data_IF_627447028850
#
_entry.id   IF_627447028850
#
_cell.length_a   1.000
_cell.length_b   1.000
_cell.length_c   1.000
_cell.angle_alpha   90.00
_cell.angle_beta   90.00
_cell.angle_gamma   90.00
#
_symmetry.space_group_name_H-M   'P 1'
#
loop_
_entity.id
_entity.type
_entity.pdbx_description
1 polymer ?
#
# COMPACT_ATOMS: atom_id res chain seq x y z
N UNK A 1 0.63 -5.51 -20.41
CA UNK A 1 0.42 -4.93 -19.79
C UNK A 1 -0.52 -3.71 -20.08
N UNK A 2 -1.59 -3.53 -19.55
CA UNK A 2 -2.87 -2.19 -20.44
C UNK A 2 -2.82 -1.17 -19.29
N UNK A 3 -3.18 0.00 -19.84
CA UNK A 3 -2.96 1.22 -19.17
C UNK A 3 -4.29 1.60 -19.40
N UNK A 4 -5.63 2.03 -18.28
CA UNK A 4 -6.92 2.74 -18.43
C UNK A 4 -6.65 4.27 -17.65
N UNK A 5 -6.50 5.10 -18.43
CA UNK A 5 -6.75 6.14 -17.64
C UNK A 5 -5.98 6.25 -15.73
N UNK A 6 -4.75 5.87 -15.25
CA UNK A 6 -4.69 5.57 -14.32
C UNK A 6 -4.78 4.10 -13.54
N UNK A 7 -5.55 3.22 -14.32
CA UNK A 7 -5.68 2.08 -14.17
C UNK A 7 -4.48 0.96 -14.82
N UNK A 8 -3.77 0.50 -14.00
CA UNK A 8 -2.56 -0.61 -14.93
C UNK A 8 -2.69 -1.98 -14.34
N UNK A 9 -2.59 -2.62 -15.44
CA UNK A 9 -3.10 -4.15 -14.98
C UNK A 9 -1.70 -4.74 -15.77
N UNK A 10 -1.18 -5.21 -15.13
CA UNK A 10 -0.01 -6.30 -14.95
C UNK A 10 -0.66 -7.65 -15.01
N UNK A 11 -0.38 -8.56 -16.00
CA UNK A 11 -0.69 -10.26 -16.09
C UNK A 11 0.76 -11.08 -16.15
N UNK A 12 0.46 -11.78 -15.47
CA UNK A 12 1.42 -12.95 -15.42
C UNK A 12 2.83 -12.52 -14.35
N UNK A 13 2.47 -11.67 -13.30
CA UNK A 13 3.68 -11.18 -13.36
C UNK A 13 4.60 -12.53 -12.43
N UNK A 14 5.59 -12.12 -12.32
CA UNK A 14 6.86 -13.36 -11.40
C UNK A 14 7.27 -12.29 -10.22
N UNK A 15 7.99 -12.98 -8.85
CA UNK A 15 8.20 -12.70 -7.53
C UNK A 15 9.23 -11.69 -7.83
N UNK A 16 9.74 -10.96 -8.43
CA UNK A 16 10.50 -9.47 -9.11
C UNK A 16 9.95 -8.72 -9.21
N UNK A 17 8.25 -8.62 -9.52
CA UNK A 17 7.74 -7.46 -9.91
C UNK A 17 7.39 -6.91 -8.76
N UNK A 18 8.21 -6.17 -7.66
CA UNK A 18 7.63 -5.41 -6.91
C UNK A 18 7.80 -3.80 -6.80
N UNK A 19 8.45 -3.69 -7.60
CA UNK A 19 8.57 -1.91 -8.15
C UNK A 19 7.49 -1.42 -8.34
N UNK A 20 6.61 -0.46 -8.07
CA UNK A 20 5.28 0.21 -8.13
C UNK A 20 5.89 1.78 -8.94
N UNK A 21 5.33 2.10 -9.94
CA UNK A 21 5.50 3.15 -10.78
C UNK A 21 5.18 4.73 -10.65
N UNK A 22 5.01 4.19 -9.18
CA UNK A 22 4.02 5.42 -8.59
C UNK A 22 3.11 5.14 -7.29
N UNK A 23 2.53 6.12 -6.33
CA UNK A 23 1.46 5.58 -5.24
C UNK A 23 0.16 5.13 -5.56
N UNK A 24 0.57 3.95 -6.15
CA UNK A 24 -1.10 3.60 -5.98
C UNK A 24 -2.42 3.65 -5.22
N UNK A 25 -3.40 3.96 -4.84
CA UNK A 25 -4.13 4.44 -3.79
C UNK A 25 -4.61 2.74 -3.54
N UNK A 26 -5.27 1.56 -4.47
CA UNK A 26 -5.71 0.87 -4.46
C UNK A 26 -5.00 -0.25 -5.43
N UNK A 27 -4.59 -1.84 -5.11
CA UNK A 27 -3.74 -2.52 -5.41
C UNK A 27 -4.78 -3.70 -5.63
N UNK A 28 -4.74 -4.95 -6.32
CA UNK A 28 -5.85 -5.47 -6.34
C UNK A 28 -4.70 -6.73 -6.96
N UNK A 29 -4.03 -7.77 -6.03
CA UNK A 29 -3.27 -9.13 -6.53
C UNK A 29 -3.89 -10.59 -6.44
N UNK A 30 -4.51 -10.88 -7.59
CA UNK A 30 -4.59 -12.19 -7.31
C UNK A 30 -3.53 -13.22 -7.81
N UNK A 31 -3.31 -14.73 -6.48
CA UNK A 31 -2.45 -14.61 -6.97
C UNK A 31 -2.73 -16.31 -7.91
N UNK A 32 -2.08 -16.46 -8.69
CA UNK A 32 -2.51 -17.98 -9.81
C UNK A 32 -1.59 -18.86 -9.12
N UNK A 33 -0.07 -19.02 -8.74
CA UNK A 33 0.64 -19.81 -8.68
C UNK A 33 1.36 -19.46 -7.43
N UNK A 34 1.87 -20.45 -6.44
CA UNK A 34 2.80 -19.77 -5.10
C UNK A 34 2.33 -19.50 -3.96
N UNK A 35 2.71 -18.36 -3.42
CA UNK A 35 2.22 -17.58 -2.29
C UNK A 35 2.80 -16.37 -2.13
N UNK A 36 1.96 -15.36 -1.09
CA UNK A 36 2.36 -14.06 -0.67
C UNK A 36 2.71 -14.02 0.53
N UNK A 37 3.27 -13.40 1.34
CA UNK A 37 3.39 -13.66 2.55
C UNK A 37 4.05 -12.16 3.28
N UNK A 38 3.70 -11.70 4.44
CA UNK A 38 3.72 -10.35 5.11
C UNK A 38 4.17 -10.28 6.15
N UNK A 39 5.02 -9.54 6.85
CA UNK A 39 5.66 -9.49 8.22
C UNK A 39 4.76 -8.69 9.01
N UNK A 40 4.22 -8.68 10.08
CA UNK A 40 3.23 -8.16 10.44
C UNK A 40 1.86 -8.66 10.87
N UNK A 41 1.46 -9.20 12.58
CA UNK A 41 1.02 -9.88 13.10
C UNK A 41 0.94 -11.48 14.06
N UNK A 42 0.49 -11.61 15.05
CA UNK A 42 1.13 -12.79 15.79
C UNK A 42 -0.16 -13.98 15.15
N UNK A 43 -0.59 -13.89 14.15
CA UNK A 43 -1.43 -15.10 13.48
C UNK A 43 -0.53 -16.07 12.29
N UNK A 44 -0.76 -17.19 12.60
CA UNK A 44 -0.13 -18.22 11.48
C UNK A 44 -0.76 -17.85 10.20
N UNK A 45 -1.67 -17.09 9.73
CA UNK A 45 -1.72 -16.86 8.73
C UNK A 45 -1.71 -15.87 8.13
N UNK A 46 -0.68 -15.38 8.23
CA UNK A 46 0.28 -13.98 7.54
C UNK A 46 0.17 -14.51 5.62
N UNK A 47 -0.31 -15.41 5.18
CA UNK A 47 0.13 -15.83 3.60
C UNK A 47 -1.24 -15.94 3.04
N UNK A 48 -1.12 -15.52 1.67
CA UNK A 48 -1.83 -15.71 0.79
C UNK A 48 -1.65 -17.29 -0.44
N UNK A 49 -2.57 -17.70 -0.65
CA UNK A 49 -2.26 -18.85 -0.85
C UNK A 49 -2.70 -18.56 -2.97
N UNK A 50 -2.21 -19.85 -3.70
CA UNK A 50 -2.41 -19.94 -5.02
C UNK A 50 -4.26 -19.82 -5.00
N UNK A 51 -5.20 -19.24 -5.93
CA UNK A 51 -6.29 -18.93 -5.88
C UNK A 51 -7.35 -17.53 -5.39
N UNK A 52 -6.40 -16.64 -4.39
CA UNK A 52 -6.60 -15.76 -3.32
C UNK A 52 -6.43 -14.83 -3.91
N UNK A 53 -7.02 -13.39 -3.64
CA UNK A 53 -6.75 -12.38 -4.12
C UNK A 53 -6.77 -11.45 -2.94
N UNK A 54 -5.44 -10.55 -2.85
CA UNK A 54 -5.40 -9.69 -2.16
C UNK A 54 -5.36 -8.30 -2.49
N UNK A 55 -6.01 -7.52 -1.40
CA UNK A 55 -6.46 -5.95 -1.56
C UNK A 55 -5.82 -4.91 -0.50
N UNK A 56 -4.91 -4.12 -1.04
CA UNK A 56 -3.77 -3.28 -0.17
C UNK A 56 -3.60 -1.71 -1.30
N UNK A 57 -2.74 -1.36 -0.36
CA UNK A 57 -2.77 0.02 -1.14
C UNK A 57 -0.86 0.03 -0.74
N UNK A 58 -0.27 1.17 -1.37
CA UNK A 58 1.43 1.26 -1.54
C UNK A 58 2.17 1.22 -0.46
N UNK A 59 1.91 1.38 0.39
CA UNK A 59 2.38 1.29 1.93
C UNK A 59 2.30 0.13 2.46
N UNK A 60 1.21 -0.89 2.05
CA UNK A 60 1.38 -2.82 2.31
C UNK A 60 2.87 -3.14 1.37
N UNK A 61 2.65 -2.54 0.34
CA UNK A 61 3.28 -3.45 -0.97
C UNK A 61 4.61 -3.77 -0.28
N UNK A 62 5.11 -2.63 -0.04
CA UNK A 62 6.48 -3.10 0.77
C UNK A 62 6.90 -4.11 1.72
N UNK A 63 5.80 -4.78 2.08
CA UNK A 63 6.25 -5.67 3.36
C UNK A 63 5.47 -6.95 2.71
N UNK A 64 5.50 -7.14 1.62
CA UNK A 64 4.78 -8.19 1.00
C UNK A 64 6.13 -8.89 0.04
N UNK A 65 6.12 -10.38 0.40
CA UNK A 65 7.25 -11.14 0.12
C UNK A 65 6.33 -12.07 -0.90
N UNK A 66 6.93 -12.38 -2.02
CA UNK A 66 6.78 -13.73 -2.92
C UNK A 66 7.12 -14.25 -3.10
N UNK A 67 6.86 -16.33 -2.67
CA UNK A 67 7.76 -16.68 -2.98
C UNK A 67 8.55 -16.88 -4.75
N UNK A 68 9.40 -17.74 -4.72
CA UNK A 68 10.35 -17.93 -5.55
C UNK A 68 9.34 -18.39 -7.16
N UNK A 69 8.46 -19.16 -6.74
CA UNK A 69 7.38 -19.93 -8.02
C UNK A 69 6.26 -19.29 -7.96
N UNK A 70 6.30 -17.48 -7.25
CA UNK A 70 4.86 -16.95 -7.55
C UNK A 70 4.50 -16.24 -8.64
N UNK A 71 3.18 -16.64 -9.22
CA UNK A 71 2.65 -16.13 -10.63
C UNK A 71 1.62 -15.44 -10.26
N UNK A 72 1.01 -14.16 -10.63
CA UNK A 72 0.08 -13.68 -10.22
C UNK A 72 -0.63 -12.47 -11.18
N UNK A 73 -1.61 -11.86 -10.92
CA UNK A 73 -2.12 -10.56 -11.48
C UNK A 73 -2.39 -9.50 -10.73
N UNK A 74 -1.62 -8.24 -11.51
CA UNK A 74 -1.88 -7.29 -10.52
C UNK A 74 -2.80 -5.86 -10.95
N UNK A 75 -3.60 -5.20 -10.33
CA UNK A 75 -4.07 -4.27 -10.96
C UNK A 75 -4.05 -3.34 -9.54
N UNK A 76 -3.16 -1.54 -10.71
CA UNK A 76 -3.05 -0.64 -9.89
C UNK A 76 -3.95 0.50 -9.81
N UNK A 77 -4.70 1.03 -8.96
CA UNK A 77 -5.44 2.67 -9.27
C UNK A 77 -4.83 3.38 -8.54
N UNK A 78 -4.45 4.50 -9.65
CA UNK A 78 -4.03 5.74 -9.12
C UNK A 78 -5.14 6.90 -9.12
N UNK A 79 -4.07 8.09 -8.46
CA UNK A 79 -5.39 9.34 -8.41
C UNK A 79 -6.48 9.51 -9.37
N UNK A 80 -5.98 9.28 -10.29
CA UNK A 80 -6.78 9.43 -11.44
C UNK A 80 -7.77 8.43 -12.32
N UNK A 81 -7.35 7.42 -11.77
CA UNK A 81 -8.26 6.34 -11.63
C UNK A 81 -9.73 6.50 -10.90
N UNK A 82 -9.67 7.38 -9.86
CA UNK A 82 -10.96 7.83 -9.15
C UNK A 82 -11.95 8.52 -9.83
N UNK A 83 -11.08 9.72 -10.97
CA UNK A 83 -12.06 10.21 -11.90
C UNK A 83 -12.41 9.80 -12.94
N UNK A 84 -12.13 8.87 -13.48
CA UNK A 84 -12.47 7.49 -14.65
C UNK A 84 -13.54 7.18 -14.29
N UNK A 85 -13.29 5.94 -13.32
CA UNK A 85 -14.33 5.49 -12.77
C UNK A 85 -15.75 5.88 -12.15
N UNK A 86 -15.42 7.37 -11.60
CA UNK A 86 -16.78 8.04 -11.25
C UNK A 86 -17.71 8.66 -12.43
N UNK A 87 -16.57 8.74 -13.98
CA UNK A 87 -17.55 9.47 -15.55
C UNK A 87 -18.07 8.11 -16.18
N UNK A 88 -17.36 7.24 -16.24
CA UNK A 88 -17.16 5.93 -16.90
C UNK A 88 -18.73 4.68 -16.10
N UNK A 89 -18.51 4.93 -15.13
CA UNK A 89 -19.19 4.16 -13.79
C UNK A 89 -20.51 5.11 -12.90
N UNK A 90 -20.82 6.26 -13.30
CA UNK A 90 -21.34 6.83 -11.97
C UNK A 90 -22.57 6.17 -11.74
N UNK A 91 -23.18 5.43 -12.71
CA UNK A 91 -24.58 4.38 -12.27
C UNK A 91 -24.70 3.39 -10.95
N UNK A 92 -23.18 3.08 -10.68
CA UNK A 92 -23.32 2.38 -10.07
C UNK A 92 -22.54 2.62 -8.69
N UNK A 93 -22.50 3.53 -8.43
CA UNK A 93 -21.65 4.93 -6.80
C UNK A 93 -20.51 3.72 -6.52
N UNK A 94 -19.68 3.70 -7.75
CA UNK A 94 -18.10 3.52 -7.57
C UNK A 94 -17.38 4.41 -6.93
N UNK A 95 -16.76 4.42 -5.54
CA UNK A 95 -15.34 5.19 -5.40
C UNK A 95 -14.29 4.51 -4.60
N UNK A 96 -13.03 4.53 -5.69
CA UNK A 96 -11.93 3.69 -5.36
C UNK A 96 -11.46 4.36 -3.86
N UNK A 97 -11.81 5.47 -3.63
CA UNK A 97 -11.21 6.33 -2.54
C UNK A 97 -11.94 5.67 -1.00
N UNK A 98 -12.86 5.60 -1.32
CA UNK A 98 -13.86 4.70 -0.47
C UNK A 98 -13.64 3.45 0.10
N UNK A 99 -13.17 2.76 -1.18
CA UNK A 99 -12.89 1.38 -1.75
C UNK A 99 -11.68 1.17 -0.71
N UNK A 100 -10.24 1.49 -0.87
CA UNK A 100 -9.33 1.50 -0.14
C UNK A 100 -9.55 2.29 1.35
N UNK A 101 -10.04 3.21 1.74
CA UNK A 101 -10.26 3.23 3.08
C UNK A 101 -10.87 2.26 3.84
N UNK A 102 -12.25 1.35 3.00
CA UNK A 102 -12.72 0.69 3.59
C UNK A 102 -12.23 -0.55 3.66
N UNK A 103 -11.27 -0.95 2.84
CA UNK A 103 -10.09 -2.34 3.15
C UNK A 103 -8.82 -2.40 3.42
N UNK A 104 -8.01 -1.23 2.98
CA UNK A 104 -6.65 -1.10 3.22
C UNK A 104 -6.31 -0.68 5.30
N UNK A 105 -6.13 -1.35 5.77
CA UNK A 105 -5.32 -0.74 6.77
C UNK A 105 -4.06 -1.16 6.80
N UNK A 106 -2.72 0.05 7.03
CA UNK A 106 -1.69 -0.12 6.59
C UNK A 106 -0.98 -1.09 7.36
N UNK A 107 -0.21 -1.69 6.55
CA UNK A 107 0.52 -2.99 6.80
C UNK A 107 -0.35 -4.31 6.98
N UNK A 108 -1.42 -4.26 6.64
CA UNK A 108 -2.30 -5.40 6.51
C UNK A 108 -3.21 -5.21 5.55
N UNK A 109 -2.89 -6.35 4.66
CA UNK A 109 -3.54 -6.41 3.36
C UNK A 109 -4.81 -7.27 3.49
N UNK A 110 -5.93 -6.68 3.17
CA UNK A 110 -6.84 -7.54 2.67
C UNK A 110 -7.29 -8.78 1.99
N UNK A 111 -7.74 -10.23 2.75
CA UNK A 111 -7.86 -11.12 1.62
C UNK A 111 -9.26 -11.19 1.61
N UNK A 112 -9.54 -11.51 0.30
CA UNK A 112 -11.13 -11.61 -0.64
C UNK A 112 -11.31 -13.77 -0.59
N UNK A 113 -12.35 -13.70 0.14
CA UNK A 113 -11.76 -15.21 0.19
C UNK A 113 -13.33 -15.25 -0.85
N UNK A 114 -13.74 -14.89 -1.60
CA UNK A 114 -15.05 -15.17 -2.67
C UNK A 114 -14.03 -15.78 -4.02
N UNK A 115 -13.64 -16.97 -3.96
CA UNK A 115 -12.52 -17.53 -4.51
C UNK A 115 -13.28 -17.45 -5.83
N UNK A 116 -14.18 -18.15 -6.63
CA UNK A 116 -14.95 -18.49 -7.56
C UNK A 116 -14.97 -17.21 -8.20
N UNK A 117 -15.97 -15.87 -7.69
CA UNK A 117 -16.10 -14.52 -8.37
C UNK A 117 -14.90 -14.00 -8.95
N UNK A 118 -13.87 -13.76 -7.68
CA UNK A 118 -12.68 -13.31 -7.96
C UNK A 118 -11.65 -13.85 -9.29
N UNK A 119 -11.66 -15.36 -9.22
CA UNK A 119 -11.24 -16.11 -10.07
C UNK A 119 -11.66 -16.20 -11.70
N UNK A 120 -13.54 -15.82 -11.43
CA UNK A 120 -13.62 -15.60 -13.10
C UNK A 120 -13.71 -14.69 -13.60
N UNK A 121 -13.80 -13.21 -12.89
CA UNK A 121 -13.30 -12.02 -13.52
C UNK A 121 -11.47 -12.05 -14.49
N UNK A 122 -10.94 -12.65 -13.73
CA UNK A 122 -9.27 -12.94 -14.09
C UNK A 122 -9.47 -13.67 -15.13
N UNK A 123 -10.38 -14.96 -15.09
CA UNK A 123 -10.07 -15.74 -16.56
C UNK A 123 -10.54 -15.20 -17.84
N UNK A 124 -11.60 -14.51 -17.74
CA UNK A 124 -12.71 -13.81 -18.61
C UNK A 124 -11.24 -13.06 -19.20
N UNK A 125 -10.30 -12.79 -18.95
CA UNK A 125 -9.63 -11.63 -20.12
C UNK A 125 -8.67 -12.79 -20.99
N UNK A 126 -8.26 -13.96 -20.01
CA UNK A 126 -6.88 -15.07 -20.45
C UNK A 126 -7.30 -15.49 -22.06
N UNK A 127 -8.99 -15.09 -22.58
CA UNK A 127 -8.50 -16.21 -24.11
C UNK A 127 -9.40 -15.56 -24.77
N UNK A 128 -8.98 -13.63 -25.00
CA UNK A 128 -9.10 -13.00 -25.63
C UNK A 128 -8.46 -12.16 -26.93
N UNK A 129 -8.83 -11.97 -28.22
CA UNK A 129 -7.83 -11.51 -29.22
C UNK A 129 -7.59 -9.73 -28.63
N UNK A 130 -6.48 -9.40 -28.55
CA UNK A 130 -5.80 -8.54 -28.88
C UNK A 130 -6.78 -7.00 -28.49
N UNK A 131 -8.40 -7.16 -29.63
CA UNK A 131 -8.97 -6.14 -30.56
C UNK A 131 -10.20 -5.59 -29.29
N UNK A 132 -10.61 -7.30 -28.29
CA UNK A 132 -11.49 -6.93 -27.59
C UNK A 132 -10.77 -6.93 -25.70
N UNK A 133 -9.65 -7.29 -26.13
CA UNK A 133 -8.73 -7.41 -24.35
C UNK A 133 -9.34 -6.37 -23.62
N UNK A 134 -9.28 -4.95 -24.21
CA UNK A 134 -9.83 -4.18 -23.14
C UNK A 134 -10.92 -3.31 -22.84
N UNK A 135 -11.88 -3.65 -23.71
CA UNK A 135 -13.16 -3.68 -23.07
C UNK A 135 -13.77 -5.16 -22.16
N UNK A 136 -12.91 -6.47 -22.25
CA UNK A 136 -12.96 -7.64 -21.04
C UNK A 136 -12.20 -6.71 -19.38
N UNK A 137 -11.29 -6.58 -19.86
CA UNK A 137 -10.61 -5.87 -18.73
C UNK A 137 -11.99 -4.62 -18.18
N UNK A 138 -12.22 -3.61 -19.10
CA UNK A 138 -12.84 -2.80 -18.40
C UNK A 138 -13.89 -3.48 -17.21
N UNK A 139 -14.93 -4.74 -18.42
CA UNK A 139 -15.70 -5.24 -17.83
C UNK A 139 -15.45 -5.96 -15.89
N UNK A 140 -14.09 -7.05 -16.35
CA UNK A 140 -14.09 -7.61 -15.08
C UNK A 140 -13.47 -6.47 -13.85
N UNK A 141 -12.90 -5.47 -14.86
CA UNK A 141 -12.82 -4.22 -13.49
C UNK A 141 -13.74 -3.90 -12.83
N UNK A 142 -14.79 -3.63 -13.55
CA UNK A 142 -16.57 -3.31 -13.07
C UNK A 142 -16.85 -4.24 -11.62
N UNK A 143 -16.58 -5.76 -12.47
CA UNK A 143 -16.99 -6.78 -11.65
C UNK A 143 -16.09 -6.69 -10.30
N UNK A 144 -15.24 -6.56 -10.27
CA UNK A 144 -13.89 -6.89 -9.29
C UNK A 144 -14.90 -5.84 -8.28
N UNK A 145 -14.99 -4.17 -8.70
CA UNK A 145 -14.97 -3.26 -7.94
C UNK A 145 -16.62 -3.62 -7.13
N UNK A 146 -17.45 -3.94 -7.53
CA UNK A 146 -18.68 -4.15 -7.51
C UNK A 146 -18.82 -5.29 -6.52
N UNK A 147 -17.75 -6.61 -6.44
CA UNK A 147 -17.51 -7.78 -5.14
C UNK A 147 -17.54 -6.94 -4.22
N UNK A 148 -16.43 -6.17 -4.73
CA UNK A 148 -15.61 -5.67 -3.07
C UNK A 148 -16.23 -4.29 -2.30
N UNK A 149 -17.18 -3.77 -3.05
CA UNK A 149 -18.50 -2.74 -2.64
C UNK A 149 -19.12 -3.59 -1.76
N UNK A 150 -19.66 -4.71 -2.25
CA UNK A 150 -20.55 -5.60 -1.53
C UNK A 150 -19.83 -6.27 -0.66
N UNK A 151 -19.07 -6.45 -0.19
CA UNK A 151 -18.19 -7.40 0.56
C UNK A 151 -17.95 -7.02 2.33
N UNK A 152 -18.87 -7.69 2.91
CA UNK A 152 -19.18 -7.15 4.45
C UNK A 152 -17.98 -7.54 4.82
N UNK A 153 -16.76 -6.19 4.87
CA UNK A 153 -15.49 -6.21 5.31
C UNK A 153 -15.46 -6.54 6.87
N UNK A 154 -16.53 -6.04 7.49
CA UNK A 154 -16.38 -6.54 9.25
C UNK A 154 -16.23 -8.03 9.85
N UNK A 155 -17.23 -8.73 8.99
CA UNK A 155 -17.17 -10.37 8.72
C UNK A 155 -15.75 -10.67 8.30
N UNK A 156 -15.09 -10.16 8.00
CA UNK A 156 -14.13 -10.81 6.88
C UNK A 156 -13.20 -10.74 7.78
N UNK A 157 -12.96 -9.54 8.59
CA UNK A 157 -11.89 -8.86 9.85
C UNK A 157 -12.07 -9.80 10.91
N UNK A 158 -13.25 -9.90 11.10
CA UNK A 158 -13.59 -11.32 12.47
C UNK A 158 -13.19 -12.23 12.26
N UNK A 159 -12.81 -12.83 11.23
CA UNK A 159 -12.04 -14.48 11.07
C UNK A 159 -10.85 -14.12 11.83
N UNK A 160 -10.08 -13.30 11.84
CA UNK A 160 -9.05 -13.38 11.95
C UNK A 160 -8.23 -12.44 13.18
N UNK A 161 -8.66 -12.95 13.75
CA UNK A 161 -8.71 -11.87 15.90
C UNK A 161 -7.37 -12.09 16.19
N UNK A 162 -6.62 -10.85 15.88
CA UNK A 162 -5.75 -10.43 17.13
C UNK A 162 -6.35 -9.78 18.26
N UNK A 163 -5.85 -10.11 19.53
CA UNK A 163 -7.37 -9.58 20.52
C UNK A 163 -6.94 -8.50 20.90
N UNK A 164 -7.25 -7.27 19.85
CA UNK A 164 -7.26 -6.13 19.87
C UNK A 164 -8.24 -5.12 19.47
N UNK A 165 -8.90 -4.67 20.76
CA UNK A 165 -10.23 -4.05 20.39
C UNK A 165 -10.38 -3.33 19.54
N UNK A 166 -11.73 -3.23 19.00
CA UNK A 166 -11.05 -2.13 17.91
C UNK A 166 -11.07 -0.73 17.95
N UNK A 167 -11.33 -0.15 19.22
CA UNK A 167 -10.80 1.19 19.90
C UNK A 167 -9.43 1.45 19.56
N UNK A 168 -8.70 0.50 20.36
CA UNK A 168 -7.27 0.11 20.12
C UNK A 168 -6.72 0.34 18.37
N UNK A 169 -7.47 -0.56 17.61
CA UNK A 169 -7.30 -0.14 16.53
C UNK A 169 -7.14 0.64 15.84
N UNK A 170 -8.28 1.69 16.33
CA UNK A 170 -8.49 3.19 15.63
C UNK A 170 -7.61 4.11 16.23
N UNK A 171 -7.46 4.06 17.51
CA UNK A 171 -6.47 4.95 18.36
C UNK A 171 -4.75 4.54 17.58
N UNK A 172 -4.46 3.63 17.29
CA UNK A 172 -2.88 3.03 16.44
C UNK A 172 -3.18 3.79 14.94
N UNK A 173 -4.43 4.09 14.03
CA UNK A 173 -4.66 4.85 13.06
C UNK A 173 -4.20 5.89 13.27
N UNK A 174 -5.39 6.44 14.44
CA UNK A 174 -4.69 8.10 14.59
C UNK A 174 -3.18 8.85 14.66
N UNK A 175 -2.50 7.80 15.45
CA UNK A 175 -1.07 7.57 16.05
C UNK A 175 -0.65 7.56 14.50
N UNK A 176 -0.86 6.58 13.73
CA UNK A 176 0.08 6.91 12.12
C UNK A 176 -0.40 8.01 11.41
N UNK A 177 -1.16 8.72 11.59
CA UNK A 177 -2.01 9.94 10.88
C UNK A 177 -1.05 11.04 11.22
N UNK A 178 -1.31 11.37 12.62
CA UNK A 178 -0.80 12.34 13.46
C UNK A 178 0.79 11.79 13.56
N UNK A 179 1.67 10.92 13.21
CA UNK A 179 2.81 10.95 12.97
C UNK A 179 3.31 11.33 11.45
N UNK A 180 2.57 11.01 10.17
CA UNK A 180 2.69 11.06 8.88
C UNK A 180 2.15 12.62 8.43
N UNK A 181 1.66 13.15 9.47
CA UNK A 181 0.91 15.05 9.37
C UNK A 181 2.14 15.35 10.06
N UNK A 182 2.79 15.37 11.06
CA UNK A 182 4.05 15.63 11.54
C UNK A 182 5.67 15.50 11.47
N UNK A 183 5.78 15.60 10.02
CA UNK A 183 6.68 14.34 9.94
C UNK A 183 8.11 15.23 9.84
N UNK A 184 8.14 16.61 10.24
CA UNK A 184 9.37 17.85 10.35
C UNK A 184 9.39 17.41 12.51
N UNK A 185 8.38 16.83 12.89
CA UNK A 185 8.35 16.81 14.44
C UNK A 185 9.41 15.37 14.91
N UNK A 186 9.80 15.28 16.32
CA UNK A 186 10.11 13.98 17.02
C UNK A 186 9.26 14.16 18.15
N UNK A 187 8.85 12.56 18.48
CA UNK A 187 7.92 12.62 19.81
C UNK A 187 8.46 11.08 20.37
N UNK A 188 8.27 11.58 21.52
CA UNK A 188 8.40 10.11 22.29
C UNK A 188 7.20 9.39 22.85
N UNK A 189 7.38 8.16 22.90
CA UNK A 189 6.02 7.13 22.88
C UNK A 189 5.48 8.00 24.30
N UNK A 190 6.27 8.22 25.56
CA UNK A 190 5.21 8.76 26.63
C UNK A 190 3.94 9.98 26.04
N UNK A 191 4.75 10.89 24.90
CA UNK A 191 3.98 12.11 24.57
C UNK A 191 2.98 11.18 23.39
N UNK A 192 2.74 10.18 22.38
CA UNK A 192 2.01 9.96 22.01
C UNK A 192 1.05 8.69 22.82
N UNK A 193 1.59 8.53 23.68
CA UNK A 193 0.78 7.60 24.66
C UNK A 193 -0.36 8.55 25.47
N UNK A 194 0.00 9.99 26.10
CA UNK A 194 -0.36 10.56 26.76
C UNK A 194 -1.69 11.38 25.85
N UNK A 195 -1.03 11.82 24.67
CA UNK A 195 -2.05 12.52 23.07
C UNK A 195 -3.15 11.57 22.87
N UNK A 196 -2.83 10.09 22.89
CA UNK A 196 -4.17 9.06 22.58
C UNK A 196 -4.72 7.96 23.65
N UNK A 197 -4.47 8.71 24.78
CA UNK A 197 -5.03 7.81 25.83
C UNK A 197 -4.45 6.25 25.18
N UNK A 198 -3.18 5.93 25.50
CA UNK A 198 -2.57 4.50 25.59
C UNK A 198 -1.79 4.61 26.26
N UNK A 199 -1.96 3.20 26.58
CA UNK A 199 -0.35 2.70 27.63
C UNK A 199 0.71 2.50 26.77
N UNK A 200 2.02 2.76 26.92
CA UNK A 200 2.95 2.96 26.11
C UNK A 200 3.36 1.45 25.84
N UNK A 201 3.26 0.38 26.54
CA UNK A 201 3.42 -1.18 26.06
C UNK A 201 2.25 -1.65 25.01
N UNK A 202 1.11 -1.34 25.47
CA UNK A 202 0.25 -1.65 24.77
C UNK A 202 0.38 -0.65 23.27
N UNK A 203 0.83 0.74 23.41
CA UNK A 203 0.42 1.12 22.16
C UNK A 203 1.97 0.74 21.05
N UNK A 204 3.14 0.82 21.84
CA UNK A 204 4.13 -0.16 21.19
C UNK A 204 3.60 -1.61 20.67
N UNK A 205 2.92 -2.96 21.18
CA UNK A 205 2.90 -3.77 20.81
C UNK A 205 1.49 -3.97 19.67
N UNK A 206 0.49 -3.22 19.56
CA UNK A 206 -0.46 -2.74 18.76
C UNK A 206 -0.05 -2.13 17.45
N UNK A 207 1.06 -1.33 17.89
CA UNK A 207 1.30 -0.62 16.71
C UNK A 207 2.31 -1.25 15.73
N UNK A 208 3.15 -2.18 16.02
CA UNK A 208 4.19 -2.85 15.27
C UNK A 208 2.99 -4.51 14.95
N UNK A 209 2.20 -4.90 15.50
CA UNK A 209 1.28 -5.89 15.44
C UNK A 209 0.28 -5.72 13.94
N UNK A 210 0.12 -3.77 14.02
CA UNK A 210 -0.63 -3.27 13.07
C UNK A 210 -0.14 -2.94 11.70
N UNK A 211 0.74 -2.68 11.94
CA UNK A 211 2.38 -1.42 10.53
C UNK A 211 3.23 -2.92 10.71
N UNK A 212 3.73 -3.76 11.06
CA UNK A 212 4.74 -4.79 11.03
C UNK A 212 5.88 -4.27 11.48
N UNK A 213 6.06 -2.57 12.02
CA UNK A 213 7.40 -2.13 12.43
C UNK A 213 7.08 -1.53 13.77
N UNK A 214 8.18 -0.95 14.65
CA UNK A 214 8.04 -0.42 15.67
C UNK A 214 7.74 1.01 15.56
N UNK A 215 7.47 2.10 16.47
CA UNK A 215 6.59 3.46 15.82
C UNK A 215 7.40 4.04 15.07
N UNK A 216 8.95 4.07 15.90
CA UNK A 216 9.92 5.32 15.32
C UNK A 216 10.81 4.24 13.84
N UNK A 217 10.65 2.58 13.75
CA UNK A 217 11.27 2.29 12.78
C UNK A 217 10.13 3.32 11.48
N UNK A 218 8.89 2.61 12.14
CA UNK A 218 7.66 3.66 10.65
C UNK A 218 7.79 4.44 10.60
N UNK A 219 8.29 5.70 11.74
CA UNK A 219 8.25 7.06 11.56
C UNK A 219 9.31 7.09 10.38
N UNK A 220 10.54 7.09 10.89
CA UNK A 220 11.72 6.93 9.68
C UNK A 220 11.99 7.05 8.58
N UNK A 221 11.05 5.15 8.22
CA UNK A 221 11.12 4.94 6.58
C UNK A 221 9.87 5.79 6.12
N UNK A 222 8.89 6.41 6.50
CA UNK A 222 7.71 7.63 6.04
C UNK A 222 8.35 8.91 5.96
N UNK A 223 9.52 9.33 6.90
CA UNK A 223 10.49 10.57 6.17
C UNK A 223 11.59 10.15 5.40
N UNK A 224 11.88 9.37 5.43
CA UNK A 224 12.53 8.98 3.64
C UNK A 224 11.89 8.50 3.09
N UNK A 225 11.09 8.13 2.65
CA UNK A 225 9.82 8.11 1.54
C UNK A 225 9.57 9.57 1.13
N UNK A 226 9.25 10.41 2.26
CA UNK A 226 8.97 11.82 1.74
C UNK A 226 10.05 12.70 1.02
N UNK A 227 11.31 12.13 1.68
CA UNK A 227 12.76 12.47 1.34
C UNK A 227 12.74 12.59 -0.19
N UNK A 228 12.85 11.10 -0.26
CA UNK A 228 12.80 10.29 -1.88
C UNK A 228 12.18 11.50 -3.05
N UNK A 229 10.52 11.50 -2.25
CA UNK A 229 9.92 11.97 -3.34
C UNK A 229 10.48 13.20 -3.60
N UNK A 230 10.75 13.92 -3.00
CA UNK A 230 10.89 15.95 -2.90
C UNK A 230 12.35 15.80 -3.73
N UNK A 231 13.11 14.64 -3.80
CA UNK A 231 14.67 14.76 -4.25
C UNK A 231 14.47 14.22 -5.18
N UNK A 232 13.21 13.94 -5.87
CA UNK A 232 12.74 13.62 -7.52
C UNK A 232 12.41 14.51 -7.91
N UNK A 233 11.46 15.35 -7.38
CA UNK A 233 10.54 16.36 -7.65
C UNK A 233 10.97 17.57 -7.64
N UNK A 234 11.88 18.00 -6.54
CA UNK A 234 12.09 19.81 -6.65
C UNK A 234 13.56 19.76 -6.66
N UNK A 235 13.51 20.64 -7.04
CA UNK A 235 15.33 21.27 -6.90
C UNK A 235 15.84 21.92 -5.63
N UNK A 236 15.16 22.04 -4.45
CA UNK A 236 15.80 22.00 -3.33
C UNK A 236 16.71 21.39 -2.91
N UNK A 237 17.70 22.04 -1.63
CA UNK A 237 19.04 21.31 -1.52
C UNK A 237 18.74 20.55 -0.55
N UNK A 238 19.63 19.24 -0.33
CA UNK A 238 19.36 18.16 0.01
C UNK A 238 19.49 18.59 1.80
N UNK A 239 20.06 19.70 1.91
CA UNK A 239 19.88 19.71 3.99
C UNK A 239 18.37 20.58 4.01
N UNK A 240 17.91 21.10 3.11
CA UNK A 240 16.36 21.41 2.77
C UNK A 240 15.70 20.58 3.58
N UNK A 241 15.88 19.31 2.34
CA UNK A 241 14.69 18.34 2.30
C UNK A 241 14.77 17.69 3.86
N UNK A 242 16.29 17.52 4.47
CA UNK A 242 16.78 16.74 5.90
C UNK A 242 16.07 17.77 6.67
N UNK A 243 15.61 19.03 6.83
CA UNK A 243 14.82 19.72 7.61
C UNK A 243 13.79 19.28 7.46
N UNK A 244 12.81 19.67 6.50
CA UNK A 244 11.54 19.41 6.29
C UNK A 244 11.33 17.83 6.77
N UNK A 245 12.09 17.00 6.48
CA UNK A 245 11.79 15.53 7.05
C UNK A 245 12.22 15.54 8.74
N UNK A 246 12.64 16.70 9.60
CA UNK A 246 12.85 16.33 11.01
C UNK A 246 14.36 16.02 10.50
N UNK A 247 15.28 16.05 10.23
CA UNK A 247 16.74 16.01 9.97
C UNK A 247 17.48 17.17 10.38
N UNK A 248 17.93 17.65 11.55
CA UNK A 248 18.68 18.99 12.04
C UNK A 248 20.86 18.93 11.33
N UNK A 249 20.81 17.50 11.23
CA UNK A 249 21.90 16.87 10.98
C UNK A 249 21.74 16.44 9.09
N UNK A 250 22.67 16.75 8.44
CA UNK A 250 22.70 16.09 7.30
C UNK A 250 23.49 15.09 7.34
N UNK A 251 24.49 14.45 8.10
CA UNK A 251 25.16 13.26 8.07
C UNK A 251 24.45 12.40 8.51
N UNK A 252 23.49 12.57 9.68
CA UNK A 252 22.79 11.94 10.33
C UNK A 252 21.55 11.55 9.29
N UNK A 253 20.44 12.76 8.49
CA UNK A 253 20.09 12.26 7.62
C UNK A 253 20.26 11.45 6.38
N UNK A 254 21.69 11.35 5.84
CA UNK A 254 22.44 10.78 4.38
C UNK A 254 22.28 9.52 5.31
N UNK A 255 23.24 9.16 6.54
CA UNK A 255 23.20 7.46 7.00
C UNK A 255 21.80 7.10 6.81
N UNK A 256 20.98 7.61 7.51
CA UNK A 256 19.34 7.18 7.94
C UNK A 256 18.30 7.16 6.60
N UNK A 257 19.23 7.69 5.15
CA UNK A 257 18.23 8.00 3.94
C UNK A 257 18.63 6.68 3.02
N UNK A 258 20.48 6.69 3.56
CA UNK A 258 20.87 5.15 2.85
C UNK A 258 20.41 3.89 3.52
N UNK A 259 20.34 3.91 4.62
CA UNK A 259 20.20 2.66 5.23
C UNK A 259 18.06 2.27 4.81
N UNK A 260 17.68 3.30 4.54
CA UNK A 260 16.30 2.74 4.41
C UNK A 260 16.04 2.91 2.48
N UNK A 261 17.01 3.47 1.31
CA UNK A 261 16.37 3.49 0.49
C UNK A 261 17.65 3.29 -0.58
N UNK A 262 18.83 2.25 0.38
CA UNK A 262 19.60 1.64 -0.13
C UNK A 262 20.69 2.27 -1.04
N UNK A 263 20.93 3.95 -0.74
CA UNK A 263 21.61 4.54 -1.55
C UNK A 263 21.93 5.98 -1.03
N UNK A 264 22.90 6.70 -1.22
CA UNK A 264 22.81 8.35 -0.47
C UNK A 264 21.84 9.42 -1.52
N UNK A 265 21.25 10.05 -0.68
CA UNK A 265 20.35 11.02 -0.84
C UNK A 265 21.05 11.73 -2.29
N UNK A 266 22.40 12.35 -2.42
CA UNK A 266 22.72 12.71 -3.51
C UNK A 266 23.19 11.37 -5.32
N UNK A 267 23.17 10.28 -4.80
CA UNK A 267 23.05 9.31 -5.81
C UNK A 267 21.38 8.98 -6.27
N UNK A 268 20.74 9.10 -5.22
CA UNK A 268 19.17 8.83 -5.04
C UNK A 268 18.44 9.91 -6.36
N UNK A 269 18.94 11.21 -5.64
CA UNK A 269 18.21 12.38 -6.83
C UNK A 269 19.24 12.03 -8.01
N UNK A 270 20.55 11.97 -8.47
CA UNK A 270 20.79 11.26 -9.37
C UNK A 270 20.48 10.66 -10.69
N UNK A 271 19.75 9.45 -9.63
CA UNK A 271 19.64 8.49 -10.27
C UNK A 271 18.06 8.67 -11.10
N UNK A 272 17.16 9.50 -9.77
CA UNK A 272 15.79 9.69 -9.79
C UNK A 272 15.08 10.14 -10.47
N UNK A 273 15.41 11.81 -10.38
CA UNK A 273 15.38 13.09 -10.92
C UNK A 273 14.44 13.24 -11.96
N UNK A 274 13.37 13.50 -12.02
CA UNK A 274 12.53 13.74 -12.74
C UNK A 274 13.29 14.68 -14.26
N UNK A 275 13.43 14.95 -14.93
CA UNK A 275 13.96 15.70 -15.69
C UNK A 275 12.92 16.32 -16.62
N UNK A 276 12.69 17.29 -16.09
CA UNK A 276 11.42 18.01 -16.83
C UNK A 276 11.99 18.26 -18.19
N UNK A 277 11.63 17.61 -18.70
CA UNK A 277 11.50 17.66 -20.53
C UNK A 277 10.62 19.17 -20.83
N UNK A 278 10.99 20.18 -20.98
CA UNK A 278 10.43 21.44 -21.38
C UNK A 278 10.11 21.21 -22.46
#
# INVERSE_FOLDING_TARGET
>A
MLDIKGIEWLHKIGCYHTTLAGDPILILEFCRKGRITWAGGALPCNQLNAGEMLVYDAWTSGALTRSADYCGDRILFYGESAKYIQEHFAGFALDIRTLAQKMCRPGRPFIVHTKEEVAHAFEKIENKSEKTQAEYCRLAILELLLTLKNLDTQREYACRECNLSSMQIEKIYCIRSFICENMDSHFTIEELSDKFDMPPTAMKLCFKNVFGLPVFTYARRERMKLAAKQLRECDRGILEIAGEVGYNNGSKFAHAFQDVMGMTPKEYRKKYRLTNVA
#
